data_IF_794119734658
#
_entry.id   IF_794119734658
#
_cell.length_a   1.000
_cell.length_b   1.000
_cell.length_c   1.000
_cell.angle_alpha   90.00
_cell.angle_beta   90.00
_cell.angle_gamma   90.00
#
_symmetry.space_group_name_H-M   'P 1'
#
loop_
_entity.id
_entity.type
_entity.pdbx_description
1 polymer ?
#
# COMPACT_ATOMS: atom_id res chain seq x y z
N UNK A 1 -7.59 2.46 -6.17
CA UNK A 1 -6.08 2.28 -6.58
C UNK A 1 -5.59 3.24 -6.87
N UNK A 2 -5.74 3.95 -8.24
CA UNK A 2 -5.17 4.98 -9.11
C UNK A 2 -4.91 6.34 -8.07
N UNK A 3 -5.32 6.51 -7.17
CA UNK A 3 -5.09 7.50 -6.09
C UNK A 3 -3.68 7.56 -5.28
N UNK A 4 -3.99 6.43 -4.57
CA UNK A 4 -3.40 5.54 -3.75
C UNK A 4 -1.89 5.81 -4.16
N UNK A 5 -1.66 5.25 -5.97
CA UNK A 5 -0.79 5.51 -6.04
C UNK A 5 0.21 6.25 -6.54
N UNK A 6 -0.81 7.82 -7.21
CA UNK A 6 -0.01 9.03 -7.48
C UNK A 6 0.18 9.59 -6.33
N UNK A 7 -0.72 9.83 -5.16
CA UNK A 7 -0.60 10.37 -3.48
C UNK A 7 0.65 9.36 -2.83
N UNK A 8 1.42 8.38 -2.96
CA UNK A 8 2.15 7.56 -2.16
C UNK A 8 3.39 8.21 -3.40
N UNK A 9 3.39 8.17 -4.66
CA UNK A 9 4.75 8.75 -5.54
C UNK A 9 5.09 9.98 -5.32
N UNK A 10 4.68 10.65 -5.10
CA UNK A 10 4.69 12.40 -4.56
C UNK A 10 4.96 12.46 -3.17
N UNK A 11 4.34 11.78 -2.45
CA UNK A 11 5.02 12.00 -0.55
C UNK A 11 6.51 11.03 -1.14
N UNK A 12 6.40 10.24 -1.77
CA UNK A 12 7.94 9.35 -1.71
C UNK A 12 9.02 10.03 -2.23
N UNK A 13 8.52 10.88 -3.47
CA UNK A 13 9.49 11.53 -3.93
C UNK A 13 10.34 12.83 -2.89
N UNK A 14 9.48 13.28 -1.79
CA UNK A 14 9.12 14.54 -1.32
C UNK A 14 10.74 13.67 -0.06
N UNK A 15 9.70 12.75 0.58
CA UNK A 15 10.19 12.08 1.77
C UNK A 15 12.15 11.42 1.20
N UNK A 16 12.30 10.97 -0.03
CA UNK A 16 13.51 10.71 -0.47
C UNK A 16 14.61 11.78 -0.67
N UNK A 17 13.98 12.81 -1.17
CA UNK A 17 14.84 14.16 -1.38
C UNK A 17 14.69 14.58 0.03
N UNK A 18 14.11 14.60 0.87
CA UNK A 18 14.33 14.95 2.53
C UNK A 18 15.44 14.56 3.32
N UNK A 19 16.18 13.07 2.54
CA UNK A 19 17.58 12.24 3.18
C UNK A 19 18.63 13.48 2.40
N UNK A 20 18.26 13.41 1.39
CA UNK A 20 19.73 14.42 0.87
C UNK A 20 19.81 13.90 -0.75
N UNK A 21 19.02 13.06 -1.04
CA UNK A 21 19.18 12.26 -1.90
C UNK A 21 18.96 13.03 -3.53
N UNK A 22 20.26 13.17 -4.30
CA UNK A 22 19.89 13.84 -5.73
C UNK A 22 18.79 13.02 -6.43
N UNK A 23 18.18 14.05 -7.55
CA UNK A 23 17.06 13.93 -7.78
C UNK A 23 17.28 12.24 -8.97
N UNK A 24 18.48 12.32 -9.54
CA UNK A 24 18.81 11.21 -10.48
C UNK A 24 18.86 9.74 -9.21
N UNK A 25 19.02 10.13 -7.88
CA UNK A 25 18.74 8.90 -7.26
C UNK A 25 17.59 8.42 -6.93
N UNK A 26 16.74 9.51 -6.68
CA UNK A 26 15.45 9.22 -6.53
C UNK A 26 14.29 9.58 -7.11
N UNK A 27 14.19 9.29 -8.32
CA UNK A 27 13.39 9.01 -9.70
C UNK A 27 13.41 7.30 -9.72
N UNK A 28 14.68 6.95 -9.91
CA UNK A 28 14.29 5.60 -10.32
C UNK A 28 13.98 4.31 -8.82
N UNK A 29 13.93 5.28 -7.31
CA UNK A 29 13.80 4.75 -6.51
C UNK A 29 12.23 4.30 -6.54
N UNK A 30 11.67 6.19 -6.65
CA UNK A 30 10.50 6.08 -6.65
C UNK A 30 9.83 4.98 -8.13
N UNK A 31 10.20 5.71 -9.10
CA UNK A 31 9.47 4.91 -10.26
C UNK A 31 9.32 3.01 -9.78
N UNK A 32 10.10 2.78 -9.08
CA UNK A 32 10.19 0.88 -8.83
C UNK A 32 9.61 0.71 -7.78
N UNK A 33 9.32 1.77 -6.78
CA UNK A 33 8.72 1.65 -5.10
C UNK A 33 7.17 1.49 -5.95
N UNK A 34 6.53 2.15 -7.10
CA UNK A 34 5.57 2.99 -7.79
C UNK A 34 5.03 1.31 -8.14
N UNK A 35 5.66 0.89 -8.74
CA UNK A 35 5.50 -0.80 -9.81
C UNK A 35 4.90 -1.35 -8.21
N UNK A 36 6.33 -1.65 -7.39
CA UNK A 36 5.97 -2.64 -6.35
C UNK A 36 5.02 -2.30 -5.62
N UNK A 37 4.57 -1.26 -5.81
CA UNK A 37 3.08 -1.03 -4.56
C UNK A 37 1.96 -0.99 -5.83
N UNK A 38 2.00 -1.04 -6.92
CA UNK A 38 0.69 -1.52 -7.91
C UNK A 38 0.65 -2.86 -7.66
N UNK A 39 2.09 -4.09 -8.12
CA UNK A 39 1.77 -5.21 -8.25
C UNK A 39 1.36 -5.70 -6.75
N UNK A 40 1.67 -5.51 -5.46
CA UNK A 40 1.04 -5.44 -4.16
C UNK A 40 -0.72 -4.99 -4.61
N UNK A 41 -0.73 -3.97 -4.62
CA UNK A 41 -2.49 -3.45 -4.61
C UNK A 41 -3.05 -4.78 -5.74
N UNK A 42 -2.56 -4.44 -6.80
CA UNK A 42 -3.11 -5.73 -7.88
C UNK A 42 -3.79 -7.31 -7.10
N UNK A 43 -2.56 -7.56 -6.52
CA UNK A 43 -2.13 -8.95 -5.99
C UNK A 43 -3.49 -8.86 -4.68
N UNK A 44 -3.66 -7.97 -3.52
CA UNK A 44 -4.67 -7.70 -3.01
C UNK A 44 -5.85 -7.61 -3.19
N UNK A 45 -6.42 -6.76 -4.26
CA UNK A 45 -7.48 -6.82 -5.39
C UNK A 45 -8.13 -8.32 -5.47
N UNK A 46 -7.18 -8.79 -6.41
CA UNK A 46 -7.34 -10.04 -6.58
C UNK A 46 -7.91 -11.00 -5.67
N UNK A 47 -7.28 -11.27 -4.73
CA UNK A 47 -7.36 -12.15 -3.17
C UNK A 47 -8.59 -11.55 -2.78
N UNK A 48 -9.24 -10.32 -2.82
CA UNK A 48 -10.21 -10.02 -1.90
C UNK A 48 -11.58 -10.28 -2.71
N UNK A 49 -11.51 -10.65 -4.00
CA UNK A 49 -12.92 -11.26 -4.94
C UNK A 49 -12.43 -12.96 -5.90
N UNK A 50 -11.44 -13.55 -4.69
CA UNK A 50 -11.50 -14.83 -4.80
C UNK A 50 -13.19 -15.45 -4.21
N UNK A 51 -13.40 -16.69 -4.94
CA UNK A 51 -14.29 -17.69 -4.19
C UNK A 51 -14.06 -17.91 -2.96
N UNK A 52 -12.95 -18.52 -2.48
CA UNK A 52 -12.52 -18.81 -1.05
C UNK A 52 -11.12 -17.94 -0.73
N UNK A 53 -11.60 -16.63 0.11
CA UNK A 53 -11.14 -15.99 0.70
C UNK A 53 -9.99 -16.55 1.98
N UNK A 54 -8.16 -16.24 1.23
CA UNK A 54 -7.73 -16.63 2.50
C UNK A 54 -7.10 -15.84 3.28
N UNK A 55 -7.22 -15.31 4.65
CA UNK A 55 -7.19 -14.55 5.32
C UNK A 55 -5.34 -14.58 5.76
N UNK A 56 -4.43 -15.31 6.12
CA UNK A 56 -3.27 -15.08 6.10
C UNK A 56 -2.76 -15.24 4.67
N UNK A 57 -3.33 -15.02 3.41
CA UNK A 57 -2.54 -14.68 2.05
C UNK A 57 -2.76 -13.19 2.02
N UNK A 58 -3.85 -12.84 2.28
CA UNK A 58 -4.44 -11.27 2.54
C UNK A 58 -3.52 -10.65 3.80
N UNK A 59 -3.29 -11.12 5.31
CA UNK A 59 -2.12 -10.41 5.77
C UNK A 59 -1.13 -10.61 5.30
N UNK A 60 -0.79 -11.60 4.71
CA UNK A 60 0.95 -11.26 4.16
C UNK A 60 0.98 -10.08 2.92
N UNK A 61 0.22 -10.19 2.36
CA UNK A 61 -0.09 -9.07 1.02
C UNK A 61 -0.52 -7.50 2.09
N UNK A 62 -1.09 -7.44 2.80
CA UNK A 62 -0.94 -5.99 3.77
C UNK A 62 0.14 -5.71 4.85
N UNK A 63 0.90 -6.55 4.91
CA UNK A 63 2.23 -6.92 6.29
C UNK A 63 3.18 -6.15 4.67
N UNK A 64 3.44 -6.40 3.77
CA UNK A 64 3.81 -6.15 2.91
C UNK A 64 3.90 -4.41 2.19
N UNK A 65 2.36 -4.35 1.98
CA UNK A 65 2.04 -3.04 1.72
C UNK A 65 2.55 -2.21 3.15
N UNK A 66 2.05 -2.40 3.94
CA UNK A 66 2.80 -1.64 5.13
C UNK A 66 4.07 -1.57 5.14
N UNK A 67 4.90 -1.96 5.06
CA UNK A 67 6.49 -2.44 5.28
C UNK A 67 6.99 -1.36 4.00
N UNK A 68 6.80 -1.49 2.08
CA UNK A 68 6.41 -0.29 1.31
C UNK A 68 5.84 1.01 1.21
N UNK A 69 4.79 0.88 2.27
CA UNK A 69 4.18 2.41 2.20
C UNK A 69 5.52 2.59 3.32
N UNK A 70 5.46 2.32 4.61
CA UNK A 70 6.62 3.09 5.04
C UNK A 70 7.81 3.53 4.90
N UNK A 71 8.55 2.34 4.04
CA UNK A 71 9.48 2.94 3.23
C UNK A 71 9.62 4.35 2.27
N UNK A 72 8.16 4.35 1.97
CA UNK A 72 7.88 5.31 0.76
C UNK A 72 7.97 6.50 1.96
N UNK A 73 7.38 6.82 3.16
CA UNK A 73 6.97 7.64 3.84
C UNK A 73 5.73 8.37 4.07
N UNK A 74 5.35 7.20 3.49
CA UNK A 74 3.24 7.20 3.22
C UNK A 74 2.93 6.81 4.77
N UNK A 75 3.11 7.07 5.75
CA UNK A 75 3.17 6.52 7.16
C UNK A 75 2.04 6.51 7.32
N UNK A 76 0.86 7.47 6.95
CA UNK A 76 -0.45 7.50 7.77
C UNK A 76 -1.47 6.07 6.84
N UNK A 77 -0.99 6.16 5.66
CA UNK A 77 -1.60 4.86 5.29
C UNK A 77 -1.30 3.50 5.52
N UNK A 78 0.11 3.51 5.85
CA UNK A 78 0.59 2.40 6.39
C UNK A 78 0.20 2.33 7.89
N UNK A 79 0.21 2.95 8.98
CA UNK A 79 -0.68 2.92 10.33
C UNK A 79 -2.14 2.35 9.80
N UNK A 80 -2.72 3.35 9.82
CA UNK A 80 -4.25 2.81 8.80
C UNK A 80 -4.53 0.99 8.71
N UNK A 81 -3.53 0.91 7.61
CA UNK A 81 -3.32 -0.68 6.96
C UNK A 81 -3.03 -1.56 8.64
N UNK A 82 -1.99 -1.45 9.02
CA UNK A 82 -1.67 -1.73 10.42
C UNK A 82 -2.77 -1.68 11.68
N UNK A 83 -3.44 -1.24 11.78
CA UNK A 83 -4.80 -0.74 12.08
C UNK A 83 -6.06 -1.95 11.72
N UNK A 84 -6.35 -1.99 11.00
CA UNK A 84 -6.80 -2.64 9.97
C UNK A 84 -6.51 -4.30 10.62
N UNK A 85 -5.39 -4.32 9.99
CA UNK A 85 -4.87 -5.67 10.20
C UNK A 85 -4.75 -6.45 11.74
N UNK A 86 -4.34 -5.88 12.52
CA UNK A 86 -4.61 -5.97 14.01
C UNK A 86 -5.96 -6.76 14.76
N UNK A 87 -6.61 -6.17 13.46
CA UNK A 87 -8.57 -6.64 13.97
C UNK A 87 -8.70 -7.51 12.92
N UNK A 88 -7.81 -8.05 12.55
CA UNK A 88 -8.39 -8.67 10.91
C UNK A 88 -9.05 -9.55 11.19
N UNK A 89 -10.04 -10.19 11.88
CA UNK A 89 -11.08 -11.91 11.83
C UNK A 89 -12.24 -11.23 11.21
N UNK A 90 -12.37 -10.69 10.79
CA UNK A 90 -13.80 -10.49 10.04
C UNK A 90 -13.90 -9.61 8.17
N UNK A 91 -15.65 -9.94 8.16
CA UNK A 91 -15.98 -9.67 6.50
C UNK A 91 -16.03 -8.10 6.66
N UNK A 92 -16.07 -7.54 7.86
CA UNK A 92 -16.01 -6.25 8.26
C UNK A 92 -14.60 -5.18 8.07
N UNK A 93 -13.47 -6.13 8.18
CA UNK A 93 -11.97 -5.72 8.01
C UNK A 93 -11.35 -5.76 6.71
N UNK A 94 -12.38 -7.01 5.93
CA UNK A 94 -12.50 -7.15 4.05
C UNK A 94 -12.94 -5.71 3.90
N UNK A 95 -14.17 -5.28 4.04
CA UNK A 95 -14.72 -4.05 3.37
C UNK A 95 -13.76 -2.93 3.87
N UNK A 96 -13.61 -2.68 4.85
CA UNK A 96 -12.50 -1.70 5.20
C UNK A 96 -11.35 -1.48 4.53
N UNK A 97 -10.54 -2.55 4.28
CA UNK A 97 -9.50 -2.40 3.07
C UNK A 97 -9.92 -2.36 2.39
N UNK A 98 -10.97 -2.51 1.58
CA UNK A 98 -11.75 -2.82 -0.10
C UNK A 98 -11.80 -1.17 -0.45
N UNK A 99 -12.76 -0.42 0.34
CA UNK A 99 -13.09 0.92 0.63
C UNK A 99 -11.72 2.01 0.73
N UNK A 100 -10.57 1.67 1.98
CA UNK A 100 -9.51 2.14 2.10
C UNK A 100 -8.77 2.54 0.53
N UNK A 101 -8.77 1.06 0.16
CA UNK A 101 -7.16 1.13 -1.22
C UNK A 101 -8.21 1.30 -2.59
N UNK A 102 -9.53 0.60 -3.08
CA UNK A 102 -10.44 0.87 -4.12
C UNK A 102 -11.27 1.18 -4.41
N UNK A 103 -11.71 2.31 -2.95
CA UNK A 103 -13.08 2.75 -2.97
C UNK A 103 -12.72 4.29 -3.76
N UNK A 104 -12.99 4.44 -5.18
CA UNK A 104 -13.06 6.00 -6.05
C UNK A 104 -13.93 6.94 -5.29
N UNK A 105 -13.72 7.79 -3.75
CA UNK A 105 -14.13 8.62 -3.30
C UNK A 105 -13.40 9.81 -3.33
#
# INVERSE_FOLDING_TARGET
MKKIISETEVIAYDHLKAFGFAEEQVIPLVYRAKKDLQENLTKLEILLYEDTISIDDINNVLHALKGLLFNLGNHELAEKLNEIRSHFESKASLKEISQLLFDEK
#
